data_IF_291684723575
#
_entry.id   IF_291684723575
#
_cell.length_a   1.000
_cell.length_b   1.000
_cell.length_c   1.000
_cell.angle_alpha   90.00
_cell.angle_beta   90.00
_cell.angle_gamma   90.00
#
_symmetry.space_group_name_H-M   'P 1'
#
loop_
_entity.id
_entity.type
_entity.pdbx_description
1 polymer ?
#
# COMPACT_ATOMS: atom_id res chain seq x y z
N UNK A 1 -9.71 -10.42 5.95
CA UNK A 1 -10.92 -10.40 6.99
C UNK A 1 -10.52 -10.47 8.53
N UNK A 2 -9.39 -11.45 9.28
CA UNK A 2 -9.44 -11.00 10.21
C UNK A 2 -9.35 -9.65 11.20
N UNK A 3 -8.72 -8.74 10.65
CA UNK A 3 -7.98 -7.21 10.79
C UNK A 3 -9.65 -6.58 11.10
N UNK A 4 -10.46 -6.62 10.06
CA UNK A 4 -11.62 -5.92 9.90
C UNK A 4 -12.44 -6.59 11.02
N UNK A 5 -12.50 -7.83 11.51
CA UNK A 5 -13.33 -8.02 12.10
C UNK A 5 -13.23 -8.13 13.68
N UNK A 6 -12.00 -7.95 13.99
CA UNK A 6 -10.99 -7.81 14.95
C UNK A 6 -11.89 -6.00 15.62
N UNK A 7 -11.59 -5.32 14.95
CA UNK A 7 -11.49 -3.89 14.86
C UNK A 7 -13.25 -3.79 14.92
N UNK A 8 -13.69 -4.18 14.06
CA UNK A 8 -15.27 -3.47 13.70
C UNK A 8 -15.82 -4.84 13.99
N UNK A 9 -16.47 -5.82 14.46
CA UNK A 9 -17.45 -7.23 14.22
C UNK A 9 -17.72 -6.92 15.19
N UNK A 10 -18.66 -5.91 15.90
CA UNK A 10 -19.21 -6.18 17.42
C UNK A 10 -20.76 -5.29 17.18
N UNK A 11 -21.75 -5.69 18.09
CA UNK A 11 -22.97 -4.95 18.24
C UNK A 11 -23.55 -5.36 16.22
N UNK A 12 -23.64 -4.25 16.57
CA UNK A 12 -25.26 -3.90 14.70
C UNK A 12 -23.87 -4.55 13.41
N UNK A 13 -22.73 -4.53 14.11
CA UNK A 13 -21.81 -4.72 12.76
C UNK A 13 -21.66 -6.22 12.35
N UNK A 14 -22.47 -6.43 11.39
CA UNK A 14 -22.52 -8.05 11.19
C UNK A 14 -21.24 -8.53 10.11
N UNK A 15 -21.27 -9.89 10.44
CA UNK A 15 -20.43 -10.70 9.45
C UNK A 15 -20.44 -10.27 8.13
N UNK A 16 -21.74 -10.37 7.51
CA UNK A 16 -21.44 -9.25 6.37
C UNK A 16 -21.06 -7.71 5.72
N UNK A 17 -21.32 -7.22 6.85
CA UNK A 17 -20.38 -5.76 6.76
C UNK A 17 -18.85 -6.24 7.19
N UNK A 18 -18.82 -7.14 7.77
CA UNK A 18 -17.16 -7.28 7.58
C UNK A 18 -16.28 -8.11 6.53
N UNK A 19 -17.25 -8.67 5.80
CA UNK A 19 -16.59 -9.61 4.33
C UNK A 19 -16.79 -7.96 3.23
N UNK A 20 -17.74 -7.09 3.06
CA UNK A 20 -17.98 -6.05 2.39
C UNK A 20 -16.34 -5.42 3.08
N UNK A 21 -16.20 -4.57 3.91
CA UNK A 21 -15.33 -4.07 4.27
C UNK A 21 -13.61 -4.03 4.18
N UNK A 22 -13.75 -5.99 4.39
CA UNK A 22 -12.46 -6.01 4.10
C UNK A 22 -12.29 -6.50 2.46
N UNK A 23 -13.37 -6.38 1.74
CA UNK A 23 -12.86 -6.30 0.24
C UNK A 23 -12.48 -4.84 -0.09
N UNK A 24 -12.96 -3.90 0.46
CA UNK A 24 -12.73 -2.57 0.12
C UNK A 24 -11.44 -2.27 0.95
N UNK A 25 -10.82 -3.24 1.80
CA UNK A 25 -9.34 -2.80 2.37
C UNK A 25 -8.19 -3.76 1.68
N UNK A 26 -9.01 -4.62 1.05
CA UNK A 26 -7.69 -5.45 -0.08
C UNK A 26 -7.60 -4.10 -1.30
N UNK A 27 -8.62 -4.01 -1.60
CA UNK A 27 -8.21 -2.69 -2.69
C UNK A 27 -7.82 -1.44 -2.81
N UNK A 28 -8.02 -1.02 -1.19
CA UNK A 28 -7.16 0.12 -0.99
C UNK A 28 -6.01 -0.48 -0.33
N UNK A 29 -5.62 -1.70 0.03
CA UNK A 29 -3.91 -1.81 0.24
C UNK A 29 -3.31 -1.71 -1.16
N UNK A 30 -3.75 -2.57 -2.04
CA UNK A 30 -2.99 -2.55 -3.67
C UNK A 30 -2.98 -1.18 -3.95
N UNK A 31 -3.67 -0.37 -4.11
CA UNK A 31 -3.61 1.14 -4.51
C UNK A 31 -2.60 2.12 -3.61
N UNK A 32 -2.38 1.56 -2.24
CA UNK A 32 -1.64 2.11 -1.24
C UNK A 32 -0.06 2.92 -1.97
N UNK A 33 0.61 2.10 -2.61
CA UNK A 33 1.78 2.46 -3.25
C UNK A 33 1.45 3.24 -4.13
N UNK A 34 0.43 3.61 -4.73
CA UNK A 34 0.07 4.44 -5.89
C UNK A 34 0.07 6.07 -4.99
N UNK A 35 -1.01 6.10 -3.88
CA UNK A 35 -0.85 7.00 -3.20
C UNK A 35 0.38 7.77 -2.45
N UNK A 36 0.63 7.06 -1.92
CA UNK A 36 2.03 7.34 -1.45
C UNK A 36 3.02 7.92 -2.60
N UNK A 37 3.68 7.34 -3.69
CA UNK A 37 4.38 8.12 -4.94
C UNK A 37 3.39 9.18 -5.15
N UNK A 38 2.14 9.06 -5.23
CA UNK A 38 1.72 10.33 -5.64
C UNK A 38 1.73 11.81 -5.02
N UNK A 39 1.76 11.61 -3.87
CA UNK A 39 2.42 12.62 -2.52
C UNK A 39 3.10 12.87 -2.29
N UNK A 40 4.33 11.86 -2.79
CA UNK A 40 5.70 12.39 -3.23
C UNK A 40 6.29 13.27 -4.20
N UNK A 41 5.67 12.50 -5.29
CA UNK A 41 5.52 13.32 -7.00
C UNK A 41 5.12 14.66 -6.60
N UNK A 42 3.64 15.08 -5.68
CA UNK A 42 3.54 16.49 -5.93
C UNK A 42 4.19 17.12 -5.12
N UNK A 43 4.93 16.75 -4.07
CA UNK A 43 6.12 17.52 -3.26
C UNK A 43 7.00 17.89 -3.92
N UNK A 44 7.54 17.03 -4.73
CA UNK A 44 8.30 17.34 -6.05
C UNK A 44 8.11 18.30 -6.49
N UNK A 45 7.00 18.60 -7.55
CA UNK A 45 6.80 19.78 -7.71
C UNK A 45 6.46 20.87 -7.05
N UNK A 46 6.28 20.73 -6.08
CA UNK A 46 5.66 21.71 -5.19
C UNK A 46 7.57 22.57 -5.14
N UNK A 47 8.41 21.55 -4.62
CA UNK A 47 9.74 21.69 -4.26
C UNK A 47 10.49 22.57 -6.12
N UNK A 48 9.80 22.18 -6.87
CA UNK A 48 10.54 22.86 -8.34
C UNK A 48 9.69 24.01 -8.34
N UNK A 49 9.23 24.67 -7.76
CA UNK A 49 8.42 25.35 -7.74
C UNK A 49 7.07 26.05 -8.54
N UNK A 50 6.71 24.13 -9.19
CA UNK A 50 5.65 24.37 -10.06
C UNK A 50 4.43 23.81 -9.72
N UNK A 51 3.67 24.50 -8.70
CA UNK A 51 2.12 23.97 -8.43
C UNK A 51 0.87 23.79 -9.18
N UNK A 52 1.16 24.65 -10.64
CA UNK A 52 0.15 24.38 -11.98
C UNK A 52 0.52 23.09 -12.13
N UNK A 53 1.41 22.38 -12.20
CA UNK A 53 0.84 20.81 -12.87
C UNK A 53 0.52 20.31 -11.80
N UNK A 54 0.69 20.02 -10.78
CA UNK A 54 -0.38 18.97 -10.10
C UNK A 54 -1.82 19.64 -9.50
N UNK A 55 -1.90 20.57 -9.61
CA UNK A 55 -3.40 21.33 -10.08
C UNK A 55 -3.95 20.99 -11.09
N UNK A 56 -3.54 21.10 -12.54
CA UNK A 56 -3.81 20.78 -13.63
C UNK A 56 -4.42 19.10 -13.36
N UNK A 57 -3.43 18.53 -13.21
CA UNK A 57 -3.64 17.49 -12.76
C UNK A 57 -4.92 16.70 -11.88
N UNK A 58 -4.78 17.44 -10.31
CA UNK A 58 -6.02 17.33 -9.69
C UNK A 58 -7.28 17.36 -10.69
N UNK A 59 -7.55 18.81 -11.40
CA UNK A 59 -8.75 18.90 -11.54
C UNK A 59 -9.09 17.37 -12.95
N UNK A 60 -8.19 17.45 -13.91
CA UNK A 60 -8.57 16.47 -14.56
C UNK A 60 -9.15 14.86 -13.87
N UNK A 61 -7.86 14.57 -12.47
CA UNK A 61 -8.88 13.48 -11.89
C UNK A 61 -10.36 13.55 -11.31
N UNK A 62 -10.57 14.92 -11.05
CA UNK A 62 -11.78 14.67 -10.59
C UNK A 62 -13.00 14.65 -11.47
N UNK A 63 -12.35 15.21 -12.99
CA UNK A 63 -13.64 14.43 -13.94
C UNK A 63 -13.19 12.96 -13.98
N UNK A 64 -12.19 12.44 -14.59
CA UNK A 64 -11.99 11.05 -14.65
C UNK A 64 -12.22 10.61 -13.23
N UNK A 65 -12.63 10.58 -11.51
CA UNK A 65 -12.85 9.97 -11.05
C UNK A 65 -14.54 10.06 -11.09
N UNK A 66 -15.27 10.98 -11.37
CA UNK A 66 -16.96 11.08 -11.49
C UNK A 66 -17.13 10.22 -13.03
N UNK A 67 -16.34 9.79 -14.02
CA UNK A 67 -16.44 8.95 -15.21
C UNK A 67 -16.35 7.60 -14.58
N UNK A 68 -14.96 7.47 -13.54
CA UNK A 68 -14.83 5.66 -13.33
C UNK A 68 -16.16 5.58 -12.45
N UNK A 69 -16.58 6.55 -11.30
CA UNK A 69 -17.66 6.00 -10.40
C UNK A 69 -18.58 5.49 -11.38
N UNK A 70 -19.12 6.64 -12.18
CA UNK A 70 -20.33 6.37 -13.17
C UNK A 70 -20.40 4.39 -13.61
N UNK A 71 -19.40 4.25 -13.90
CA UNK A 71 -18.92 2.95 -14.87
C UNK A 71 -18.99 2.23 -13.95
N UNK A 72 -18.11 1.93 -13.04
CA UNK A 72 -17.60 1.06 -11.90
C UNK A 72 -18.64 0.69 -10.82
N UNK A 73 -19.30 2.05 -10.20
CA UNK A 73 -20.79 1.38 -9.01
C UNK A 73 -21.66 0.68 -9.43
N UNK A 74 -21.90 0.31 -10.58
CA UNK A 74 -23.04 -0.28 -11.03
C UNK A 74 -22.63 -1.92 -10.58
N UNK A 75 -21.52 -2.08 -11.49
CA UNK A 75 -21.20 -3.22 -11.73
C UNK A 75 -20.40 -3.95 -9.91
N UNK A 76 -19.94 -2.96 -9.15
CA UNK A 76 -19.29 -3.17 -8.35
C UNK A 76 -19.27 -2.96 -6.98
N UNK A 77 -20.37 -1.90 -6.96
CA UNK A 77 -21.17 -1.18 -6.00
C UNK A 77 -19.70 -0.52 -5.32
N UNK A 78 -19.84 -0.42 -3.49
CA UNK A 78 -18.91 0.27 -2.96
C UNK A 78 -17.76 0.26 -3.55
N UNK A 79 -16.95 -1.12 -3.73
CA UNK A 79 -15.63 -1.32 -4.53
C UNK A 79 -15.60 -1.05 -5.45
N UNK A 80 -16.54 -0.62 -6.09
CA UNK A 80 -16.18 0.23 -7.54
C UNK A 80 -15.62 1.67 -7.12
N UNK A 81 -16.49 2.12 -6.53
CA UNK A 81 -15.59 3.68 -5.74
C UNK A 81 -14.54 3.46 -5.43
N UNK A 82 -13.79 2.92 -4.36
CA UNK A 82 -12.15 2.41 -4.44
C UNK A 82 -11.74 2.17 -5.25
N UNK A 83 -12.13 1.28 -6.20
CA UNK A 83 -11.58 0.96 -7.81
C UNK A 83 -11.20 2.12 -8.45
N UNK A 84 -12.18 2.57 -8.44
CA UNK A 84 -12.31 4.05 -9.47
C UNK A 84 -11.29 5.29 -8.93
N UNK A 85 -11.00 5.22 -7.42
CA UNK A 85 -10.02 6.45 -7.19
C UNK A 85 -8.47 5.78 -6.84
N UNK A 86 -8.58 4.21 -6.72
CA UNK A 86 -7.14 3.72 -6.96
C UNK A 86 -6.52 4.48 -8.27
N UNK A 87 -7.70 3.56 -9.69
CA UNK A 87 -7.59 3.96 -10.92
C UNK A 87 -7.34 5.29 -10.89
N UNK A 88 -8.05 6.45 -11.20
CA UNK A 88 -7.55 8.04 -11.31
C UNK A 88 -6.09 8.44 -9.84
N UNK A 89 -5.62 7.32 -9.10
CA UNK A 89 -4.41 7.88 -8.47
C UNK A 89 -3.66 7.24 -9.46
N UNK A 90 -3.36 5.89 -9.84
CA UNK A 90 -2.47 5.17 -10.69
C UNK A 90 -2.40 6.42 -12.16
N UNK A 91 -3.49 6.83 -12.53
CA UNK A 91 -3.21 7.65 -13.91
C UNK A 91 -2.42 8.84 -13.57
N UNK A 92 -2.34 9.97 -12.01
CA UNK A 92 -1.78 10.87 -11.88
C UNK A 92 -0.54 10.27 -11.68
N UNK A 93 -0.19 9.23 -10.69
CA UNK A 93 1.69 8.82 -10.85
C UNK A 93 1.89 8.59 -11.82
N UNK A 94 1.50 8.29 -12.83
CA UNK A 94 1.83 8.42 -14.31
C UNK A 94 2.23 9.47 -14.97
N UNK A 95 0.84 10.05 -15.05
CA UNK A 95 1.06 11.34 -15.66
C UNK A 95 2.55 12.65 -15.07
N UNK A 96 1.98 12.16 -13.68
CA UNK A 96 3.22 13.08 -12.84
C UNK A 96 4.72 12.60 -12.85
N UNK A 97 4.94 11.55 -13.15
CA UNK A 97 6.28 10.66 -13.35
C UNK A 97 6.58 11.11 -15.20
N UNK A 98 5.74 11.14 -15.85
CA UNK A 98 6.05 11.62 -17.54
C UNK A 98 6.35 12.98 -17.58
N UNK A 99 5.91 13.88 -16.42
CA UNK A 99 6.19 15.07 -16.93
C UNK A 99 7.16 15.72 -16.19
N UNK A 100 7.44 14.80 -14.81
CA UNK A 100 8.59 14.94 -13.94
C UNK A 100 10.28 14.82 -15.12
N UNK A 101 10.24 13.37 -15.79
CA UNK A 101 10.74 13.54 -16.61
C UNK A 101 11.03 13.92 -17.37
N UNK A 102 10.41 14.63 -18.47
CA UNK A 102 10.69 15.63 -19.31
C UNK A 102 11.43 17.03 -18.69
N UNK A 103 10.34 17.58 -17.18
CA UNK A 103 11.37 18.87 -16.77
C UNK A 103 12.52 18.43 -16.35
N UNK A 104 13.42 17.09 -16.23
CA UNK A 104 14.27 17.08 -15.48
C UNK A 104 15.49 16.53 -16.88
N UNK A 105 14.93 16.19 -17.81
CA UNK A 105 15.38 15.80 -18.83
C UNK A 105 16.00 14.28 -18.99
N UNK A 106 14.98 13.65 -17.80
CA UNK A 106 15.01 11.86 -17.96
C UNK A 106 15.64 11.66 -16.82
N UNK A 107 14.57 10.60 -16.18
CA UNK A 107 14.60 10.10 -14.65
C UNK A 107 15.80 8.96 -15.16
N UNK A 108 16.34 8.69 -13.48
CA UNK A 108 17.44 7.43 -13.30
C UNK A 108 16.80 5.84 -13.12
N UNK A 109 15.68 5.34 -14.67
CA UNK A 109 15.01 4.70 -14.41
C UNK A 109 15.71 3.19 -13.85
N UNK A 110 16.89 3.10 -14.44
CA UNK A 110 17.85 1.57 -14.54
C UNK A 110 18.13 2.05 -13.07
N UNK A 111 18.57 2.92 -11.82
CA UNK A 111 18.34 2.83 -10.77
C UNK A 111 17.35 2.97 -9.62
N UNK A 112 16.26 2.97 -10.22
CA UNK A 112 15.09 2.99 -9.46
C UNK A 112 14.21 1.55 -9.88
N UNK A 113 14.56 1.42 -10.96
CA UNK A 113 13.75 -0.03 -11.27
C UNK A 113 14.12 -1.35 -10.32
N UNK A 114 15.62 -1.43 -10.11
CA UNK A 114 15.84 -2.48 -9.60
C UNK A 114 15.55 -2.82 -7.90
N UNK A 115 15.94 -1.73 -7.03
CA UNK A 115 14.92 -1.43 -5.59
C UNK A 115 13.61 -1.58 -5.73
N UNK A 116 13.07 -0.93 -6.87
CA UNK A 116 11.26 -1.56 -6.46
C UNK A 116 11.08 -2.79 -7.35
N UNK A 117 11.73 -3.12 -7.94
CA UNK A 117 11.34 -5.02 -8.16
C UNK A 117 11.97 -6.03 -7.25
N UNK A 118 12.92 -5.18 -6.50
CA UNK A 118 13.78 -6.17 -4.89
C UNK A 118 12.74 -6.21 -4.02
N UNK A 119 12.29 -4.62 -3.82
CA UNK A 119 11.38 -4.40 -2.83
C UNK A 119 10.03 -5.21 -3.14
N UNK A 120 9.22 -5.00 -4.28
CA UNK A 120 8.09 -6.11 -4.67
C UNK A 120 8.25 -7.26 -4.34
N UNK A 121 9.43 -7.88 -4.98
CA UNK A 121 9.57 -8.91 -4.64
C UNK A 121 9.96 -9.71 -3.35
N UNK A 122 10.56 -8.74 -2.80
CA UNK A 122 10.37 -9.39 -0.41
C UNK A 122 9.04 -8.95 -0.73
N UNK A 123 8.25 -8.00 -0.64
CA UNK A 123 6.71 -7.68 -0.10
C UNK A 123 5.93 -9.02 -0.57
N UNK A 124 6.15 -9.57 -1.91
CA UNK A 124 5.22 -10.96 -2.28
C UNK A 124 5.67 -11.86 -1.43
N UNK A 125 6.51 -12.41 -1.43
CA UNK A 125 7.39 -13.35 -0.54
C UNK A 125 7.17 -13.04 1.04
N UNK A 126 7.42 -11.63 1.96
CA UNK A 126 6.88 -11.89 2.66
C UNK A 126 5.16 -11.93 3.17
N UNK A 127 4.23 -11.10 2.03
CA UNK A 127 2.68 -11.19 2.05
C UNK A 127 2.80 -12.77 2.50
N UNK A 128 3.48 -13.37 1.47
CA UNK A 128 2.69 -15.49 1.09
C UNK A 128 2.95 -16.08 2.49
N UNK A 129 4.41 -15.23 3.24
CA UNK A 129 4.61 -16.20 4.61
C UNK A 129 3.88 -15.66 5.93
N UNK A 130 3.46 -14.65 5.31
CA UNK A 130 2.44 -13.77 6.84
C UNK A 130 0.87 -14.59 6.19
N UNK A 131 0.56 -14.97 5.46
CA UNK A 131 -0.81 -15.60 4.75
C UNK A 131 -0.41 -16.84 4.92
N UNK A 132 0.65 -17.69 5.00
CA UNK A 132 1.37 -19.32 5.24
C UNK A 132 0.89 -19.30 6.87
N UNK A 133 1.75 -18.24 7.51
CA UNK A 133 1.46 -18.68 9.28
C UNK A 133 0.13 -18.15 9.35
N UNK A 134 -0.53 -17.17 9.41
CA UNK A 134 -2.18 -17.30 9.22
C UNK A 134 -2.85 -18.19 9.31
N UNK A 135 -3.02 -19.29 8.01
CA UNK A 135 -3.50 -20.42 7.41
C UNK A 135 -3.40 -21.61 8.42
N UNK A 136 -2.05 -21.53 9.33
CA UNK A 136 -1.66 -22.60 9.64
C UNK A 136 -1.85 -22.63 11.11
N UNK A 137 -1.81 -21.04 11.30
CA UNK A 137 -2.40 -20.97 12.78
C UNK A 137 -4.28 -20.98 12.80
N UNK A 138 -4.83 -20.36 12.41
CA UNK A 138 -6.27 -20.96 11.85
C UNK A 138 -6.48 -22.45 11.78
N UNK A 139 -5.74 -22.89 11.45
CA UNK A 139 -6.11 -24.87 11.08
C UNK A 139 -5.47 -25.18 12.81
N UNK A 140 -4.48 -25.09 13.72
CA UNK A 140 -4.19 -25.30 14.66
C UNK A 140 -5.21 -24.97 16.04
N UNK A 141 -5.59 -23.45 15.74
CA UNK A 141 -6.11 -22.62 17.57
C UNK A 141 -7.42 -22.39 17.14
N UNK A 142 -8.33 -22.80 15.80
CA UNK A 142 -9.43 -22.47 15.27
C UNK A 142 -9.96 -20.82 14.76
N UNK A 143 -10.65 -20.41 15.03
CA UNK A 143 -11.23 -19.18 13.94
C UNK A 143 -12.51 -18.31 15.13
N UNK A 144 -12.43 -18.88 16.23
CA UNK A 144 -13.15 -18.62 17.30
C UNK A 144 -12.61 -18.02 18.33
N UNK A 145 -12.75 -16.47 18.77
CA UNK A 145 -12.02 -16.02 20.08
C UNK A 145 -11.35 -14.92 20.11
N UNK A 146 -11.79 -13.76 20.36
CA UNK A 146 -10.83 -12.17 20.28
C UNK A 146 -9.89 -12.49 20.43
N UNK A 147 -8.86 -13.08 21.42
CA UNK A 147 -7.54 -13.65 22.28
C UNK A 147 -6.69 -14.18 20.49
N UNK A 148 -8.00 -15.28 20.03
CA UNK A 148 -6.63 -16.04 19.35
C UNK A 148 -6.94 -15.31 17.88
N UNK A 149 -7.93 -14.85 17.63
CA UNK A 149 -7.53 -13.85 16.08
C UNK A 149 -6.70 -12.66 16.54
N UNK A 150 -6.67 -11.54 17.68
CA UNK A 150 -5.36 -11.28 17.70
C UNK A 150 -4.08 -12.16 17.69
N UNK A 151 -3.82 -13.22 18.80
CA UNK A 151 -2.66 -13.84 18.54
C UNK A 151 -2.80 -14.19 17.16
N UNK A 152 -3.23 -14.67 16.17
CA UNK A 152 -2.86 -14.66 14.82
C UNK A 152 -2.67 -13.48 13.85
N UNK A 153 -3.28 -12.65 14.15
CA UNK A 153 -2.95 -11.02 13.19
C UNK A 153 -1.74 -10.66 13.71
N UNK A 154 -1.13 -10.55 15.26
CA UNK A 154 0.06 -10.26 15.80
C UNK A 154 1.73 -11.27 14.84
N UNK A 155 1.44 -12.67 15.14
CA UNK A 155 2.07 -13.53 14.76
C UNK A 155 2.08 -13.70 13.42
N UNK A 156 1.39 -13.25 12.51
CA UNK A 156 1.45 -13.69 11.11
C UNK A 156 1.88 -12.12 10.73
N UNK A 157 1.50 -11.32 11.13
CA UNK A 157 1.86 -9.62 11.06
C UNK A 157 3.84 -9.70 11.62
N UNK A 158 4.21 -10.18 12.26
CA UNK A 158 5.18 -10.23 13.17
C UNK A 158 6.34 -11.39 11.88
N UNK A 159 5.96 -12.64 11.39
CA UNK A 159 6.47 -13.26 10.24
C UNK A 159 6.78 -12.48 9.25
N UNK A 160 5.64 -12.03 8.77
CA UNK A 160 5.52 -11.41 7.76
C UNK A 160 6.85 -9.76 7.54
N UNK A 161 6.97 -9.20 8.81
CA UNK A 161 7.76 -7.91 8.86
C UNK A 161 9.20 -8.60 9.01
N UNK A 162 9.47 -9.21 10.22
CA UNK A 162 10.76 -10.47 9.92
C UNK A 162 11.23 -10.94 8.46
N UNK A 163 10.44 -11.72 8.13
CA UNK A 163 10.68 -12.30 6.30
C UNK A 163 11.15 -11.08 5.78
N UNK A 164 9.98 -10.11 5.38
CA UNK A 164 10.61 -8.74 4.26
C UNK A 164 12.05 -7.86 4.89
N UNK A 165 11.86 -7.64 6.41
CA UNK A 165 13.38 -7.41 6.85
C UNK A 165 14.18 -8.08 6.30
N UNK A 166 15.14 -9.33 6.57
CA UNK A 166 15.22 -10.53 6.07
C UNK A 166 15.75 -10.26 4.82
N UNK A 167 14.86 -10.20 3.98
CA UNK A 167 15.00 -10.45 2.40
C UNK A 167 15.44 -8.54 1.64
N UNK A 168 15.11 -7.64 2.78
CA UNK A 168 15.64 -6.17 2.55
C UNK A 168 16.92 -6.33 2.82
N UNK A 169 17.18 -6.85 4.05
CA UNK A 169 18.79 -6.87 4.57
C UNK A 169 19.76 -7.61 3.17
N UNK A 170 19.24 -8.64 2.42
CA UNK A 170 19.93 -9.17 1.15
C UNK A 170 19.98 -8.37 0.19
N UNK A 171 19.15 -7.74 -0.29
CA UNK A 171 19.10 -6.78 -1.48
C UNK A 171 20.23 -5.61 -1.75
N UNK A 172 20.68 -5.56 -0.50
CA UNK A 172 21.71 -4.45 -0.02
C UNK A 172 21.47 -3.29 -1.18
N UNK A 173 20.12 -2.86 -0.53
CA UNK A 173 19.52 -1.48 -1.24
C UNK A 173 20.18 -0.43 -0.60
N UNK A 174 21.30 0.66 -1.35
CA UNK A 174 21.73 1.97 -0.64
C UNK A 174 20.86 2.96 0.77
N UNK A 175 19.42 2.91 0.25
CA UNK A 175 18.71 3.56 0.98
C UNK A 175 17.70 2.85 2.21
N UNK A 176 17.73 1.38 2.33
CA UNK A 176 17.72 0.69 3.08
C UNK A 176 19.14 0.63 4.48
N UNK A 177 19.97 0.58 3.66
CA UNK A 177 21.14 0.92 4.78
C UNK A 177 21.43 2.21 5.44
N UNK A 178 20.73 3.31 4.99
CA UNK A 178 20.91 4.87 5.10
C UNK A 178 19.57 4.48 6.41
N UNK A 179 18.22 3.77 5.87
CA UNK A 179 17.62 4.57 7.46
C UNK A 179 17.85 2.84 8.25
N UNK A 180 18.46 1.81 7.90
CA UNK A 180 19.12 1.20 9.52
C UNK A 180 19.69 1.75 10.05
N UNK A 181 21.11 2.27 9.18
CA UNK A 181 21.61 2.94 9.98
C UNK A 181 21.27 4.33 10.55
N UNK A 182 20.24 5.15 10.39
CA UNK A 182 19.90 6.75 11.11
C UNK A 182 18.98 5.54 12.18
N UNK A 183 18.10 4.29 12.09
CA UNK A 183 17.50 4.11 12.99
C UNK A 183 18.54 4.30 14.50
N UNK A 184 19.64 2.86 14.14
CA UNK A 184 20.39 2.50 14.94
C UNK A 184 21.16 4.04 15.84
N UNK A 185 21.69 4.94 14.90
CA UNK A 185 21.77 6.14 15.77
C UNK A 185 21.16 6.66 17.14
N UNK A 186 19.52 6.50 16.13
CA UNK A 186 18.30 7.01 17.30
C UNK A 186 18.32 6.21 18.50
N UNK A 187 18.39 5.20 18.74
CA UNK A 187 18.55 3.87 19.58
C UNK A 187 19.72 4.03 20.56
N UNK A 188 20.80 3.84 19.74
CA UNK A 188 22.09 4.13 20.61
C UNK A 188 22.30 5.87 21.03
N UNK A 189 21.54 6.67 21.35
CA UNK A 189 21.91 7.95 21.45
C UNK A 189 20.79 8.26 22.41
N UNK A 190 20.34 7.59 23.27
CA UNK A 190 19.75 7.21 24.40
C UNK A 190 21.02 6.07 25.10
#
# INVERSE_FOLDING_TARGET
VPIVQIVYERGAFTQEATQLVSSLLIAYGIGMFVYLGRDVLVRVFYALGDGQTPFRISIFNIFLNIFLDAILVRPFGATGIVLATVGVNCSSILMLLWLLDRKLNGLPWREWSVPILGLTGGSVVAGLASFGTLVSLQQLLGTQGLIIQLLQLCVSGLVGILVFAIIVSFLKIPEVNTFVVRMRQKFLKR
#
